data_IF_973378107941
#
_entry.id   IF_973378107941
#
_cell.length_a   1.000
_cell.length_b   1.000
_cell.length_c   1.000
_cell.angle_alpha   90.00
_cell.angle_beta   90.00
_cell.angle_gamma   90.00
#
_symmetry.space_group_name_H-M   'P 1'
#
loop_
_entity.id
_entity.type
_entity.pdbx_description
1 polymer ?
#
# COMPACT_ATOMS: atom_id res chain seq x y z
N UNK A 1 17.06 17.34 -73.31
CA UNK A 1 18.47 17.56 -72.60
C UNK A 1 18.41 18.90 -71.69
N UNK A 2 19.00 18.30 -70.65
CA UNK A 2 19.50 17.70 -69.64
C UNK A 2 19.45 18.45 -68.09
N UNK A 3 18.71 17.48 -67.08
CA UNK A 3 18.37 17.90 -65.75
C UNK A 3 19.35 17.97 -65.34
N UNK A 4 19.68 18.57 -64.50
CA UNK A 4 21.01 18.86 -63.53
C UNK A 4 20.28 19.05 -62.73
N UNK A 5 20.60 18.04 -61.23
CA UNK A 5 20.53 18.00 -60.02
C UNK A 5 21.17 18.66 -59.30
N UNK A 6 20.29 19.70 -58.32
CA UNK A 6 21.27 20.26 -57.21
C UNK A 6 21.23 19.34 -56.13
N UNK A 7 22.62 19.45 -56.11
CA UNK A 7 23.56 18.28 -55.21
C UNK A 7 22.65 18.33 -53.56
N UNK A 8 22.17 18.14 -52.87
CA UNK A 8 21.74 17.79 -51.42
C UNK A 8 23.06 18.00 -50.30
N UNK A 9 22.77 19.24 -49.47
CA UNK A 9 23.64 19.07 -48.40
C UNK A 9 24.07 17.51 -47.81
N UNK A 10 25.26 17.43 -47.68
CA UNK A 10 25.82 15.92 -46.88
C UNK A 10 25.00 16.19 -45.72
N UNK A 11 24.25 14.98 -45.42
CA UNK A 11 23.40 14.94 -44.22
C UNK A 11 24.24 14.64 -43.05
N UNK A 12 24.46 15.68 -41.50
CA UNK A 12 25.51 15.22 -40.50
C UNK A 12 25.70 13.88 -40.17
N UNK A 13 26.77 13.08 -40.48
CA UNK A 13 27.27 12.01 -39.68
C UNK A 13 26.91 11.98 -38.34
N UNK A 14 25.89 11.15 -37.91
CA UNK A 14 25.81 11.11 -37.06
C UNK A 14 26.80 10.47 -36.29
N UNK A 15 27.80 11.38 -35.10
CA UNK A 15 28.97 10.73 -34.93
C UNK A 15 28.33 9.50 -33.56
N UNK A 16 28.26 8.38 -33.63
CA UNK A 16 28.28 7.67 -32.55
C UNK A 16 29.09 7.88 -31.81
N UNK A 17 29.20 9.27 -30.98
CA UNK A 17 30.44 8.84 -29.95
C UNK A 17 29.81 7.57 -28.88
N UNK A 18 30.54 6.54 -29.47
CA UNK A 18 31.34 5.59 -28.79
C UNK A 18 31.59 5.87 -27.39
N UNK A 19 31.11 5.19 -26.45
CA UNK A 19 31.20 5.52 -24.91
C UNK A 19 32.71 5.15 -24.59
N UNK A 20 33.90 5.92 -24.85
CA UNK A 20 35.24 5.11 -24.14
C UNK A 20 35.50 5.47 -22.99
N UNK A 21 34.68 5.71 -21.92
CA UNK A 21 34.48 5.15 -21.08
C UNK A 21 34.41 3.71 -20.19
N UNK A 22 35.67 3.12 -19.85
CA UNK A 22 35.54 2.37 -19.11
C UNK A 22 34.47 2.17 -17.97
N UNK A 23 33.65 2.63 -17.79
CA UNK A 23 32.39 3.19 -16.94
C UNK A 23 31.09 2.95 -17.30
N UNK A 24 30.40 1.16 -16.66
CA UNK A 24 29.36 0.94 -16.45
C UNK A 24 28.44 1.76 -15.94
N UNK A 25 27.80 2.41 -16.58
CA UNK A 25 26.82 3.03 -15.84
C UNK A 25 25.58 2.51 -14.74
N UNK A 26 25.55 2.56 -13.67
CA UNK A 26 24.51 1.55 -12.88
C UNK A 26 23.16 1.96 -12.89
N UNK A 27 22.38 1.10 -13.75
CA UNK A 27 20.88 1.69 -13.70
C UNK A 27 20.29 2.31 -12.23
N UNK A 28 20.22 3.41 -12.35
CA UNK A 28 19.10 3.54 -11.08
C UNK A 28 18.14 3.32 -10.96
N UNK A 29 17.70 2.79 -9.63
CA UNK A 29 16.31 2.00 -9.72
C UNK A 29 15.11 3.00 -10.02
N UNK A 30 14.03 2.35 -10.81
CA UNK A 30 12.95 3.33 -10.88
C UNK A 30 12.56 3.60 -9.98
N UNK A 31 12.25 5.30 -9.84
CA UNK A 31 11.27 5.65 -8.59
C UNK A 31 10.03 5.52 -8.91
N UNK A 32 9.18 4.64 -8.09
CA UNK A 32 8.03 4.83 -7.88
C UNK A 32 7.03 6.52 -8.34
N UNK A 33 6.34 6.82 -8.72
CA UNK A 33 5.91 8.15 -8.87
C UNK A 33 4.44 8.78 -7.36
N UNK A 34 5.03 9.54 -7.14
CA UNK A 34 4.17 10.28 -6.27
C UNK A 34 2.59 10.13 -6.89
N UNK A 35 2.06 10.42 -7.98
CA UNK A 35 1.02 10.51 -8.54
C UNK A 35 1.09 9.38 -9.44
N UNK A 36 0.14 8.93 -10.09
CA UNK A 36 -0.48 7.96 -10.99
C UNK A 36 -0.62 9.03 -12.48
N UNK A 37 0.48 8.67 -13.80
CA UNK A 37 0.16 9.19 -14.86
C UNK A 37 -1.13 8.22 -15.95
N UNK A 38 -1.81 8.83 -16.15
CA UNK A 38 -3.07 7.93 -16.57
C UNK A 38 -3.02 8.37 -17.91
N UNK A 39 -3.30 6.81 -18.86
CA UNK A 39 -3.56 7.06 -20.20
C UNK A 39 -4.42 6.24 -20.45
N UNK A 40 -4.94 6.67 -21.99
CA UNK A 40 -6.09 5.85 -22.56
C UNK A 40 -5.55 4.79 -23.27
N UNK A 41 -6.16 3.25 -22.98
CA UNK A 41 -5.83 2.21 -23.51
C UNK A 41 -7.06 1.34 -24.91
N UNK A 42 -6.82 1.69 -26.01
CA UNK A 42 -7.52 1.34 -26.78
C UNK A 42 -7.99 -0.30 -27.24
N UNK A 43 -7.06 -1.46 -26.34
CA UNK A 43 -7.42 -2.88 -26.68
C UNK A 43 -8.95 -2.76 -25.98
N UNK A 44 -8.88 -2.38 -24.55
CA UNK A 44 -10.01 -2.61 -23.60
C UNK A 44 -10.66 -1.16 -23.33
N UNK A 45 -10.87 -0.25 -24.23
CA UNK A 45 -11.46 1.07 -24.27
C UNK A 45 -11.45 1.46 -22.18
N UNK A 46 -10.16 1.40 -21.50
CA UNK A 46 -9.94 1.66 -20.14
C UNK A 46 -9.02 2.78 -20.31
N UNK A 47 -9.03 3.77 -19.22
CA UNK A 47 -8.27 4.40 -18.45
C UNK A 47 -7.39 3.31 -18.11
N UNK A 48 -5.61 3.78 -18.16
CA UNK A 48 -5.02 3.18 -17.59
C UNK A 48 -4.37 3.61 -16.14
N UNK A 49 -4.21 2.71 -15.01
CA UNK A 49 -4.00 3.17 -13.55
C UNK A 49 -2.33 3.56 -13.73
N UNK A 50 -1.44 4.45 -13.73
CA UNK A 50 -0.04 4.98 -14.14
C UNK A 50 0.38 4.50 -15.16
N UNK A 51 1.50 5.22 -15.10
CA UNK A 51 1.96 5.00 -17.04
C UNK A 51 2.39 3.63 -17.50
N UNK A 52 2.36 2.80 -16.79
CA UNK A 52 2.68 1.26 -16.89
C UNK A 52 1.28 0.40 -16.21
N UNK A 53 0.39 1.35 -16.11
CA UNK A 53 -1.25 0.54 -15.43
C UNK A 53 -0.76 -0.65 -14.31
N UNK A 54 0.13 -0.24 -13.63
CA UNK A 54 0.80 -1.00 -12.68
C UNK A 54 1.02 -0.10 -11.55
N UNK A 55 0.37 0.72 -11.06
CA UNK A 55 0.36 2.02 -10.08
C UNK A 55 -0.32 1.13 -9.19
N UNK A 56 -1.50 0.61 -8.61
CA UNK A 56 -1.71 0.02 -8.03
C UNK A 56 -1.03 -1.31 -7.30
N UNK A 57 0.06 -1.63 -7.70
CA UNK A 57 0.47 -2.88 -7.39
C UNK A 57 1.65 -2.19 -6.72
N UNK A 58 2.19 -1.22 -7.29
CA UNK A 58 2.92 -0.56 -6.46
C UNK A 58 2.89 0.08 -5.39
N UNK A 59 1.95 0.19 -4.93
CA UNK A 59 1.07 0.95 -3.52
C UNK A 59 1.38 -0.79 -2.63
N UNK A 60 0.87 -1.45 -2.88
CA UNK A 60 1.01 -2.62 -2.27
C UNK A 60 2.72 -3.66 -1.78
N UNK A 61 3.32 -3.21 -3.36
CA UNK A 61 4.16 -2.84 -3.18
C UNK A 61 5.40 -2.11 -1.74
N UNK A 62 5.02 -1.21 -1.82
CA UNK A 62 5.45 -0.12 -0.52
C UNK A 62 4.57 -0.49 0.80
N UNK A 63 3.66 -0.42 0.87
CA UNK A 63 3.21 -1.56 2.28
C UNK A 63 3.74 -2.74 2.46
N UNK A 64 4.16 -3.61 1.48
CA UNK A 64 5.00 -4.71 2.13
C UNK A 64 6.63 -4.02 2.50
N UNK A 65 7.32 -3.19 2.16
CA UNK A 65 8.55 -2.78 1.59
C UNK A 65 8.78 -1.63 2.87
N UNK A 66 7.67 -1.44 3.29
CA UNK A 66 8.35 -0.34 4.47
C UNK A 66 7.47 -1.03 6.17
N UNK A 67 7.98 -0.90 6.88
CA UNK A 67 7.52 -1.12 8.24
C UNK A 67 6.59 -0.07 8.87
N UNK A 68 7.48 1.06 8.67
CA UNK A 68 6.92 2.47 9.26
C UNK A 68 5.00 2.80 8.43
N UNK A 69 5.25 2.24 6.99
CA UNK A 69 4.06 2.59 6.54
C UNK A 69 3.21 1.53 6.43
N UNK A 70 3.28 0.49 6.55
CA UNK A 70 2.63 -1.12 6.78
C UNK A 70 1.93 -0.40 8.59
N UNK A 71 2.21 -0.48 9.65
CA UNK A 71 2.33 0.32 10.66
C UNK A 71 1.05 1.56 10.66
N UNK A 72 1.25 2.74 10.10
CA UNK A 72 0.41 3.36 9.62
C UNK A 72 -0.54 3.16 9.28
N UNK A 73 -0.87 2.20 7.69
CA UNK A 73 -2.14 2.23 7.15
C UNK A 73 -2.95 0.98 8.24
N UNK A 74 -2.29 0.19 9.00
CA UNK A 74 -2.33 -0.47 10.25
C UNK A 74 -3.13 -0.01 11.20
N UNK A 75 -2.57 0.67 11.72
CA UNK A 75 -3.54 1.63 12.82
C UNK A 75 -4.71 2.23 11.87
N UNK A 76 -4.50 3.31 10.91
CA UNK A 76 -5.21 3.43 10.32
C UNK A 76 -6.71 2.94 10.00
N UNK A 77 -6.84 1.91 9.67
CA UNK A 77 -7.65 0.75 9.85
C UNK A 77 -8.42 0.50 10.92
N UNK A 78 -7.22 0.08 11.66
CA UNK A 78 -7.94 0.07 13.18
C UNK A 78 -8.66 0.97 13.84
N UNK A 79 -7.90 2.33 13.99
CA UNK A 79 -9.06 3.05 14.42
C UNK A 79 -10.02 3.81 13.75
N UNK A 80 -10.21 3.46 12.04
CA UNK A 80 -11.49 3.34 11.73
C UNK A 80 -12.09 2.57 11.86
N UNK A 81 -11.88 1.37 11.52
CA UNK A 81 -13.20 -0.05 12.08
C UNK A 81 -13.58 0.49 13.60
N UNK A 82 -12.36 0.94 14.29
CA UNK A 82 -13.38 0.83 15.99
C UNK A 82 -13.40 -0.58 16.58
N UNK A 83 -14.12 -0.62 17.48
CA UNK A 83 -14.67 -1.89 18.07
C UNK A 83 -15.78 -2.27 16.90
N UNK A 84 -15.69 -2.06 15.92
CA UNK A 84 -17.35 -2.66 15.06
C UNK A 84 -18.37 -2.03 15.11
N UNK A 85 -19.29 -2.36 14.21
CA UNK A 85 -20.93 -2.54 14.29
C UNK A 85 -21.40 -2.18 15.74
N UNK A 86 -22.12 -1.69 15.89
CA UNK A 86 -23.23 -1.03 17.42
C UNK A 86 -24.60 -1.88 17.04
N UNK A 87 -24.10 -2.96 17.29
CA UNK A 87 -25.15 -4.30 16.97
C UNK A 87 -26.50 -3.64 17.89
N UNK A 88 -25.88 -3.16 19.38
CA UNK A 88 -27.28 -2.50 20.50
C UNK A 88 -28.10 -1.79 19.98
N UNK A 89 -27.28 -0.27 19.33
CA UNK A 89 -28.28 0.55 18.64
C UNK A 89 -28.92 -0.36 17.64
N UNK A 90 -29.16 -1.31 16.79
CA UNK A 90 -29.70 -1.76 15.60
C UNK A 90 -30.47 -2.86 16.04
N UNK A 91 -32.15 -2.47 15.70
CA UNK A 91 -32.69 -3.75 15.41
C UNK A 91 -33.27 -4.11 14.07
N UNK A 92 -32.59 -5.52 13.86
CA UNK A 92 -32.53 -6.08 11.91
C UNK A 92 -34.21 -7.08 12.05
N UNK A 93 -34.69 -6.54 10.89
CA UNK A 93 -35.74 -7.75 10.60
C UNK A 93 -35.36 -8.79 10.82
N UNK A 94 -34.10 -9.59 10.14
CA UNK A 94 -33.62 -10.94 9.93
C UNK A 94 -32.34 -10.89 10.48
N UNK A 95 -31.72 -12.42 11.04
CA UNK A 95 -30.63 -12.82 11.55
C UNK A 95 -29.97 -13.16 9.87
N UNK A 96 -30.19 -12.42 8.63
CA UNK A 96 -29.18 -13.08 7.74
C UNK A 96 -29.16 -11.91 7.05
N UNK A 97 -29.76 -10.82 7.48
CA UNK A 97 -29.33 -9.08 6.63
C UNK A 97 -27.94 -8.93 8.21
N UNK A 98 -27.21 -9.91 8.66
CA UNK A 98 -26.38 -9.39 9.66
C UNK A 98 -24.75 -9.77 9.28
N UNK A 99 -25.24 -10.73 7.67
CA UNK A 99 -24.07 -10.98 6.94
C UNK A 99 -24.27 -10.35 5.59
N UNK A 100 -22.58 -9.73 5.05
CA UNK A 100 -22.58 -9.15 3.60
C UNK A 100 -22.95 -10.44 2.57
N UNK A 101 -22.20 -11.08 3.03
CA UNK A 101 -22.41 -12.58 2.14
C UNK A 101 -22.55 -13.80 2.91
N UNK A 102 -22.61 -15.12 2.53
CA UNK A 102 -22.21 -16.31 2.99
C UNK A 102 -20.47 -16.62 3.98
N UNK A 103 -19.68 -15.89 3.32
CA UNK A 103 -18.34 -16.39 3.53
C UNK A 103 -17.98 -15.08 4.85
N UNK A 104 -18.14 -13.74 4.97
CA UNK A 104 -17.65 -13.47 6.20
C UNK A 104 -18.97 -12.34 6.37
N UNK A 105 -18.65 -11.62 8.36
CA UNK A 105 -19.23 -10.73 8.62
C UNK A 105 -19.30 -9.46 8.07
N UNK A 106 -20.29 -8.66 8.53
CA UNK A 106 -20.01 -7.49 8.37
C UNK A 106 -18.96 -6.44 8.35
N UNK A 107 -18.16 -6.59 9.38
CA UNK A 107 -17.13 -5.96 10.23
C UNK A 107 -15.85 -7.02 9.72
N UNK A 108 -15.89 -7.59 9.27
CA UNK A 108 -14.84 -8.61 8.71
C UNK A 108 -14.55 -7.32 6.99
N UNK A 109 -16.04 -7.38 6.55
CA UNK A 109 -16.57 -6.18 5.37
C UNK A 109 -15.99 -4.96 5.58
N UNK A 110 -16.25 -4.16 6.59
CA UNK A 110 -15.86 -2.89 6.55
C UNK A 110 -14.81 -3.23 7.17
N UNK A 111 -13.45 -3.75 7.05
CA UNK A 111 -12.24 -3.91 7.70
C UNK A 111 -11.90 -3.92 6.23
N UNK A 112 -11.88 -5.13 5.47
CA UNK A 112 -11.41 -4.89 4.14
C UNK A 112 -11.79 -3.64 3.47
N UNK A 113 -13.13 -2.94 3.59
CA UNK A 113 -13.12 -1.45 2.81
C UNK A 113 -11.70 -0.36 3.38
N UNK A 114 -11.93 -0.27 4.62
CA UNK A 114 -11.19 0.22 5.69
C UNK A 114 -10.06 0.39 5.13
N UNK A 115 -9.12 -0.91 4.93
CA UNK A 115 -7.82 -1.28 4.24
C UNK A 115 -7.73 -0.62 3.38
N UNK A 116 -8.50 -0.95 1.99
CA UNK A 116 -8.44 -0.34 0.87
C UNK A 116 -8.81 0.94 0.67
N UNK A 117 -9.51 1.73 1.63
CA UNK A 117 -9.60 2.96 1.79
C UNK A 117 -8.24 3.45 2.63
N UNK A 118 -8.05 3.04 3.30
CA UNK A 118 -6.30 3.43 3.66
C UNK A 118 -5.18 3.32 2.32
N UNK A 119 -5.05 2.54 1.94
CA UNK A 119 -3.94 2.11 1.06
C UNK A 119 -4.38 2.87 -0.19
N UNK A 120 -5.30 3.52 -0.71
CA UNK A 120 -5.72 3.88 -1.87
C UNK A 120 -6.55 4.72 -2.53
N UNK A 121 -7.25 5.33 -0.85
CA UNK A 121 -8.12 6.50 -0.80
C UNK A 121 -9.45 6.31 -1.71
N UNK A 122 -9.60 5.16 -1.62
CA UNK A 122 -10.92 4.40 -2.50
C UNK A 122 -11.17 2.71 -2.43
N UNK A 123 -12.38 2.29 -2.26
CA UNK A 123 -12.29 1.27 -2.43
C UNK A 123 -13.68 0.52 -3.37
N UNK A 124 -13.92 -0.83 -3.70
CA UNK A 124 -15.08 -1.47 -4.74
C UNK A 124 -15.28 -2.84 -4.20
N UNK A 125 -16.52 -3.33 -4.39
CA UNK A 125 -17.19 -4.75 -4.11
C UNK A 125 -18.35 -4.71 -5.51
N UNK A 126 -18.43 -5.86 -5.12
CA UNK A 126 -19.25 -6.39 -5.85
C UNK A 126 -20.51 -6.57 -5.33
N UNK A 127 -21.92 -6.16 -6.10
CA UNK A 127 -22.96 -5.98 -5.27
C UNK A 127 -23.77 -7.67 -6.44
N UNK A 128 -24.54 -8.33 -6.08
CA UNK A 128 -25.22 -9.26 -6.71
C UNK A 128 -27.17 -9.72 -5.79
N UNK A 129 -27.74 -9.74 -6.68
CA UNK A 129 -28.90 -9.64 -6.34
C UNK A 129 -29.43 -10.79 -6.25
N UNK A 130 -29.91 -11.70 -5.05
CA UNK A 130 -30.45 -12.82 -4.35
C UNK A 130 -31.19 -13.56 -5.70
N UNK A 131 -31.46 -15.23 -6.29
CA UNK A 131 -32.45 -15.64 -7.07
C UNK A 131 -34.20 -15.15 -6.62
N UNK A 132 -34.31 -14.84 -5.91
CA UNK A 132 -35.66 -14.74 -5.12
C UNK A 132 -35.74 -13.13 -5.10
N UNK A 133 -35.49 -12.42 -5.65
CA UNK A 133 -35.24 -10.76 -5.51
C UNK A 133 -35.42 -10.25 -4.59
N UNK A 134 -35.12 -10.93 -3.41
CA UNK A 134 -35.11 -9.93 -1.97
C UNK A 134 -34.38 -9.03 -1.56
N UNK A 135 -33.00 -10.09 -2.10
CA UNK A 135 -31.97 -9.37 -0.85
C UNK A 135 -30.75 -9.14 -1.94
N UNK A 136 -29.83 -8.44 -1.77
CA UNK A 136 -28.30 -8.56 -1.98
C UNK A 136 -27.45 -8.79 -0.93
N UNK A 137 -25.98 -9.11 -2.09
CA UNK A 137 -24.80 -9.78 -1.28
C UNK A 137 -23.96 -9.29 -1.84
N UNK A 138 -22.88 -8.75 -1.13
CA UNK A 138 -21.73 -8.03 -1.17
C UNK A 138 -20.52 -8.61 -1.07
N UNK A 139 -19.60 -8.44 -2.01
CA UNK A 139 -18.70 -9.00 -1.55
C UNK A 139 -16.89 -7.99 -2.17
N UNK A 140 -16.20 -7.63 -1.40
CA UNK A 140 -15.06 -6.97 -1.83
C UNK A 140 -14.75 -7.58 -2.98
N UNK A 141 -14.15 -6.36 -3.50
CA UNK A 141 -13.30 -6.27 -4.98
C UNK A 141 -12.33 -5.63 -4.43
N UNK A 142 -10.55 -6.36 -4.69
CA UNK A 142 -9.70 -5.38 -4.85
C UNK A 142 -9.25 -4.29 -6.09
N UNK A 143 -8.96 -3.41 -5.45
CA UNK A 143 -8.68 -2.21 -6.34
C UNK A 143 -7.66 -2.35 -7.23
N UNK A 144 -6.34 -3.13 -6.89
CA UNK A 144 -5.26 -3.14 -7.89
C UNK A 144 -5.77 -4.56 -9.04
N UNK A 145 -7.06 -5.02 -9.07
CA UNK A 145 -7.55 -5.86 -10.15
C UNK A 145 -9.01 -4.68 -10.86
N UNK A 146 -9.17 -4.04 -10.59
CA UNK A 146 -10.18 -3.12 -11.34
C UNK A 146 -9.39 -1.78 -11.96
N UNK A 147 -9.76 -1.95 -13.89
CA UNK A 147 -9.79 -0.32 -14.58
C UNK A 147 -11.15 -0.11 -14.80
N UNK A 148 -11.32 1.23 -15.19
CA UNK A 148 -12.53 2.25 -15.65
C UNK A 148 -12.64 2.17 -17.04
N UNK A 149 -13.95 1.74 -17.46
CA UNK A 149 -14.00 2.38 -18.87
C UNK A 149 -13.88 3.90 -18.73
N UNK A 150 -13.55 4.03 -20.27
CA UNK A 150 -13.62 5.80 -20.69
C UNK A 150 -15.04 6.64 -20.29
N UNK A 151 -14.96 7.33 -19.69
CA UNK A 151 -16.03 8.51 -19.73
C UNK A 151 -16.51 8.89 -21.11
N UNK A 152 -18.29 8.30 -20.94
CA UNK A 152 -19.47 8.65 -22.07
C UNK A 152 -18.91 10.36 -22.24
N UNK A 153 -19.85 10.93 -23.19
CA UNK A 153 -20.08 12.31 -23.46
C UNK A 153 -20.45 12.90 -22.39
N UNK A 154 -20.97 12.30 -21.47
CA UNK A 154 -21.85 13.39 -20.19
C UNK A 154 -20.65 12.94 -19.07
N UNK A 155 -19.65 12.29 -18.92
CA UNK A 155 -18.67 12.28 -17.98
C UNK A 155 -19.14 10.98 -17.01
N UNK A 156 -19.80 10.41 -17.58
CA UNK A 156 -20.42 8.96 -16.87
C UNK A 156 -19.42 8.47 -17.28
N UNK A 157 -18.86 6.96 -15.77
CA UNK A 157 -18.70 6.03 -15.71
C UNK A 157 -19.26 4.49 -15.83
N UNK A 158 -19.78 3.99 -17.04
CA UNK A 158 -20.90 3.47 -16.90
C UNK A 158 -20.06 1.62 -16.30
N UNK A 159 -18.88 0.70 -16.69
CA UNK A 159 -18.64 0.00 -16.89
C UNK A 159 -17.22 -0.36 -16.04
N UNK A 160 -16.53 -0.93 -15.21
CA UNK A 160 -15.47 -1.54 -15.15
C UNK A 160 -15.08 -3.07 -15.35
N UNK A 161 -13.66 -2.92 -15.86
CA UNK A 161 -12.75 -4.11 -16.32
C UNK A 161 -12.29 -4.73 -14.95
N UNK A 162 -12.51 -6.02 -14.82
CA UNK A 162 -11.65 -6.64 -13.91
C UNK A 162 -10.86 -8.12 -13.95
N UNK A 163 -9.70 -7.79 -14.20
CA UNK A 163 -8.83 -8.44 -14.12
C UNK A 163 -7.73 -9.14 -12.72
N UNK A 164 -7.65 -10.20 -12.91
CA UNK A 164 -6.62 -11.06 -11.54
C UNK A 164 -5.19 -10.45 -11.78
N UNK A 165 -4.97 -10.10 -13.19
CA UNK A 165 -3.19 -9.39 -13.39
C UNK A 165 -3.12 -8.72 -14.21
N UNK A 166 -2.82 -7.60 -14.39
CA UNK A 166 -2.72 -6.56 -15.24
C UNK A 166 -1.35 -6.70 -15.62
N UNK A 167 -0.76 -7.34 -15.08
CA UNK A 167 1.23 -7.19 -15.89
C UNK A 167 0.85 -8.37 -16.95
N UNK A 168 -0.45 -9.31 -17.27
CA UNK A 168 -0.58 -10.68 -17.71
C UNK A 168 -2.08 -10.87 -18.27
N UNK A 169 -2.51 -9.50 -18.81
CA UNK A 169 -4.01 -9.17 -18.71
C UNK A 169 -4.28 -9.61 -20.50
N UNK A 170 -3.13 -10.23 -21.43
CA UNK A 170 -3.53 -11.04 -22.75
C UNK A 170 -3.57 -12.23 -22.13
N UNK A 171 -3.00 -13.16 -21.41
CA UNK A 171 -3.26 -13.95 -20.82
C UNK A 171 -4.89 -14.80 -20.38
N UNK A 172 -4.69 -13.47 -19.03
CA UNK A 172 -6.40 -13.59 -18.56
C UNK A 172 -6.97 -12.09 -19.12
N UNK A 173 -7.85 -12.05 -20.21
CA UNK A 173 -8.66 -11.18 -20.22
C UNK A 173 -9.40 -10.56 -19.53
N UNK A 174 -9.75 -9.10 -19.39
CA UNK A 174 -10.31 -8.26 -18.28
C UNK A 174 -12.15 -9.02 -18.55
N UNK A 175 -12.66 -8.68 -17.68
CA UNK A 175 -14.39 -8.83 -17.66
C UNK A 175 -14.67 -7.92 -17.59
N UNK A 176 -15.90 -7.55 -18.21
CA UNK A 176 -16.62 -6.19 -18.21
C UNK A 176 -17.27 -6.46 -17.12
N UNK A 177 -17.99 -5.32 -16.59
CA UNK A 177 -18.91 -5.64 -15.73
C UNK A 177 -19.40 -3.87 -14.99
N UNK A 178 -20.90 -3.88 -15.24
CA UNK A 178 -21.56 -2.43 -15.30
C UNK A 178 -21.16 -2.26 -13.80
N UNK A 179 -20.79 -0.61 -13.89
CA UNK A 179 -20.77 0.12 -12.28
C UNK A 179 -22.68 0.42 -11.27
N UNK A 180 -22.44 0.51 -10.27
CA UNK A 180 -23.53 0.87 -10.05
C UNK A 180 -23.08 2.21 -9.17
N UNK A 181 -24.08 3.23 -9.26
CA UNK A 181 -23.95 4.97 -8.13
C UNK A 181 -24.94 5.12 -7.33
N UNK A 182 -25.94 4.03 -6.82
CA UNK A 182 -27.16 4.06 -5.99
C UNK A 182 -27.76 5.45 -6.28
N UNK A 183 -28.07 5.26 -7.86
CA UNK A 183 -29.13 6.19 -7.96
C UNK A 183 -30.62 5.34 -7.98
N UNK A 184 -31.62 6.60 -7.87
CA UNK A 184 -33.29 6.46 -7.61
C UNK A 184 -33.51 5.04 -8.85
N UNK A 185 -33.29 5.40 -9.87
CA UNK A 185 -33.54 5.13 -11.26
C UNK A 185 -33.05 3.47 -11.95
N UNK A 186 -31.68 3.20 -11.08
CA UNK A 186 -30.88 2.05 -11.17
C UNK A 186 -31.74 1.17 -10.56
N UNK A 187 -31.63 0.09 -11.79
CA UNK A 187 -31.61 -1.70 -11.41
C UNK A 187 -30.95 -2.52 -10.90
N UNK A 188 -30.78 -3.35 -10.30
CA UNK A 188 -29.59 -4.57 -10.43
C UNK A 188 -30.55 -5.93 -10.92
N UNK A 189 -30.03 -6.20 -11.72
CA UNK A 189 -30.97 -7.39 -12.77
C UNK A 189 -30.09 -8.53 -12.06
N UNK A 190 -31.40 -9.49 -12.07
CA UNK A 190 -31.06 -10.60 -11.34
C UNK A 190 -29.96 -11.63 -12.13
N UNK A 191 -28.74 -12.30 -11.66
CA UNK A 191 -27.87 -13.04 -12.31
C UNK A 191 -26.59 -11.89 -12.70
N UNK A 192 -26.73 -10.94 -12.61
CA UNK A 192 -25.71 -10.21 -13.20
C UNK A 192 -25.09 -9.35 -11.80
N UNK A 193 -23.53 -9.63 -11.93
CA UNK A 193 -22.71 -8.74 -10.74
C UNK A 193 -22.68 -7.30 -11.31
N UNK A 194 -23.22 -6.64 -10.44
CA UNK A 194 -22.38 -4.76 -10.28
C UNK A 194 -21.16 -4.42 -9.84
N UNK A 195 -20.55 -3.52 -9.85
CA UNK A 195 -19.81 -3.20 -9.20
C UNK A 195 -19.69 -1.62 -8.66
N UNK A 196 -19.51 -1.64 -7.58
CA UNK A 196 -19.66 0.01 -7.02
C UNK A 196 -17.80 0.18 -6.22
N UNK A 197 -17.81 1.40 -6.81
CA UNK A 197 -16.33 1.57 -7.16
C UNK A 197 -16.74 3.37 -6.10
N UNK A 198 -16.12 3.02 -5.13
CA UNK A 198 -15.78 4.23 -4.36
C UNK A 198 -14.54 5.22 -4.49
N UNK A 199 -14.34 6.51 -5.03
CA UNK A 199 -12.71 6.98 -5.35
C UNK A 199 -13.45 8.40 -4.41
N UNK A 200 -12.21 8.70 -3.60
CA UNK A 200 -11.86 10.04 -2.57
C UNK A 200 -11.12 11.15 -4.05
N UNK A 201 -12.66 12.12 -3.61
CA UNK A 201 -12.04 13.43 -4.88
C UNK A 201 -10.64 14.08 -4.72
N UNK A 202 -9.74 13.87 -5.54
CA UNK A 202 -8.39 14.78 -5.59
C UNK A 202 -8.96 15.38 -7.16
N UNK A 203 -7.74 16.68 -7.18
CA UNK A 203 -7.31 17.11 -8.38
C UNK A 203 -6.63 16.67 -9.25
N UNK A 204 -5.92 15.83 -8.77
CA UNK A 204 -4.81 14.87 -9.70
C UNK A 204 -5.55 13.99 -11.00
N UNK A 205 -6.44 13.32 -10.66
CA UNK A 205 -7.14 11.99 -11.02
C UNK A 205 -8.72 12.62 -11.50
N UNK A 206 -9.02 11.82 -13.06
CA UNK A 206 -10.63 12.07 -12.62
C UNK A 206 -10.95 10.66 -12.52
N UNK A 207 -10.34 10.02 -12.78
CA UNK A 207 -11.02 7.76 -12.74
C UNK A 207 -10.62 7.44 -11.37
N UNK A 208 -9.34 7.88 -11.06
CA UNK A 208 -8.66 6.88 -9.80
C UNK A 208 -8.39 7.72 -8.59
N UNK A 209 -8.06 6.97 -7.70
CA UNK A 209 -8.39 8.01 -6.05
C UNK A 209 -6.78 7.59 -6.26
N UNK A 210 -6.38 9.28 -5.42
CA UNK A 210 -4.53 9.46 -4.94
C UNK A 210 -5.00 9.23 -3.06
N UNK A 211 -4.00 7.97 -2.90
CA UNK A 211 -3.83 7.91 -1.36
C UNK A 211 -3.57 9.33 -0.90
N UNK A 212 -3.49 9.14 0.71
CA UNK A 212 -3.70 10.62 1.47
C UNK A 212 -2.01 10.70 1.45
N UNK A 213 -1.09 9.39 1.70
CA UNK A 213 -0.17 9.37 1.86
C UNK A 213 1.22 9.61 0.21
N UNK A 214 0.45 9.84 -0.35
CA UNK A 214 1.00 10.26 -1.83
C UNK A 214 2.26 11.16 -1.67
N UNK A 215 2.36 12.41 -1.16
CA UNK A 215 3.06 12.64 -0.66
C UNK A 215 4.26 12.70 -0.47
N UNK A 216 4.45 11.24 0.44
CA UNK A 216 5.66 10.83 1.64
C UNK A 216 5.98 9.63 1.05
N UNK A 217 5.48 8.92 -0.52
CA UNK A 217 6.03 8.17 -1.54
C UNK A 217 7.80 7.79 -1.31
N UNK A 218 8.05 9.08 -1.75
CA UNK A 218 9.62 9.03 -1.56
C UNK A 218 10.40 8.46 -0.31
N UNK A 219 9.42 9.21 0.41
CA UNK A 219 10.28 8.93 2.17
C UNK A 219 9.98 7.36 2.38
N UNK A 220 9.03 6.70 1.65
CA UNK A 220 8.69 5.43 2.06
C UNK A 220 9.36 4.56 1.28
N UNK A 221 9.80 5.09 -0.20
CA UNK A 221 10.81 4.07 -0.68
C UNK A 221 12.34 4.58 -0.28
N UNK A 222 12.56 5.56 0.64
CA UNK A 222 13.92 6.12 0.91
C UNK A 222 14.05 4.83 2.40
N UNK A 223 13.05 4.73 3.46
CA UNK A 223 13.37 3.86 3.66
C UNK A 223 13.00 2.20 3.60
N UNK A 224 12.36 1.62 2.35
CA UNK A 224 12.57 0.37 1.82
C UNK A 224 14.45 0.56 1.31
N UNK A 225 14.65 1.54 0.47
CA UNK A 225 15.92 1.48 0.31
C UNK A 225 16.94 0.99 1.77
N UNK A 226 17.18 1.89 2.62
CA UNK A 226 17.65 1.89 3.47
C UNK A 226 17.80 0.50 4.03
N UNK A 227 16.80 -0.09 4.15
CA UNK A 227 16.52 -1.47 4.92
C UNK A 227 17.31 -2.80 3.91
N UNK A 228 17.43 -2.66 2.68
CA UNK A 228 17.92 -2.91 1.41
C UNK A 228 19.18 -3.14 2.16
N UNK A 229 19.83 -1.61 1.88
CA UNK A 229 21.02 -1.58 1.98
C UNK A 229 21.73 -1.47 3.46
N UNK A 230 20.77 -2.38 4.28
CA UNK A 230 21.23 -2.24 5.72
C UNK A 230 21.76 -4.32 5.17
N UNK A 231 20.24 -5.04 4.89
CA UNK A 231 20.27 -6.15 4.33
C UNK A 231 21.44 -6.89 3.85
N UNK A 232 21.89 -5.91 3.11
CA UNK A 232 23.50 -6.12 2.01
C UNK A 232 24.19 -5.64 2.68
N UNK A 233 24.76 -4.93 3.65
CA UNK A 233 26.18 -4.89 4.25
C UNK A 233 25.89 -5.99 5.49
N UNK A 234 24.47 -6.81 6.00
CA UNK A 234 25.27 -7.55 7.30
C UNK A 234 25.73 -8.74 6.04
N UNK A 235 24.43 -8.89 5.05
CA UNK A 235 25.28 -10.09 4.30
C UNK A 235 26.37 -9.93 3.52
N UNK A 236 27.17 -9.02 3.70
CA UNK A 236 28.75 -8.73 3.29
C UNK A 236 29.41 -8.59 4.67
N UNK A 237 28.97 -8.85 5.64
CA UNK A 237 29.61 -8.98 6.64
C UNK A 237 30.42 -7.35 6.94
N UNK A 238 29.81 -6.30 6.76
CA UNK A 238 30.22 -5.41 6.86
C UNK A 238 31.50 -4.81 5.83
N UNK A 239 31.60 -5.73 5.21
CA UNK A 239 33.03 -5.35 4.07
C UNK A 239 32.90 -5.08 3.31
N UNK A 240 33.65 -3.67 3.41
CA UNK A 240 33.45 -2.44 2.56
C UNK A 240 33.68 -3.17 0.92
N UNK A 241 33.33 -2.98 0.31
CA UNK A 241 33.30 -2.72 -1.81
C UNK A 241 34.76 -2.65 -2.06
N UNK A 242 34.80 -3.15 -3.41
CA UNK A 242 36.46 -2.39 -3.44
C UNK A 242 36.84 -2.60 -4.81
N UNK A 243 37.77 -2.37 -5.38
CA UNK A 243 38.07 -2.07 -7.07
C UNK A 243 38.83 -3.53 -7.23
N UNK A 244 38.43 -3.99 -8.36
CA UNK A 244 39.24 -4.86 -9.10
C UNK A 244 40.19 -4.26 -10.71
N UNK A 245 41.04 -4.09 -10.17
CA UNK A 245 41.80 -3.82 -11.15
C UNK A 245 42.25 -4.92 -11.94
N UNK A 246 41.76 -4.66 -13.38
CA UNK A 246 42.19 -6.36 -14.33
C UNK A 246 43.30 -5.96 -15.51
N UNK A 247 44.25 -6.42 -16.06
CA UNK A 247 44.90 -5.73 -16.93
C UNK A 247 44.05 -6.08 -17.98
N UNK A 248 44.17 -5.18 -19.39
CA UNK A 248 43.05 -4.79 -20.28
C UNK A 248 43.12 -5.92 -21.42
N UNK A 249 42.21 -6.70 -21.85
CA UNK A 249 42.26 -7.97 -22.71
C UNK A 249 41.79 -6.79 -24.42
N UNK A 250 42.13 -7.31 -25.27
CA UNK A 250 41.98 -6.75 -26.56
C UNK A 250 40.75 -7.10 -27.25
N UNK A 251 39.69 -8.05 -27.14
CA UNK A 251 38.81 -9.14 -27.13
C UNK A 251 37.41 -8.24 -26.34
N UNK A 252 36.49 -7.52 -26.96
CA UNK A 252 35.00 -7.15 -25.94
C UNK A 252 34.46 -8.42 -25.49
N UNK A 253 34.09 -9.67 -26.31
CA UNK A 253 33.80 -10.59 -25.91
C UNK A 253 34.64 -11.33 -24.59
N UNK A 254 35.97 -11.21 -24.67
CA UNK A 254 36.18 -11.52 -23.53
C UNK A 254 36.15 -10.80 -21.98
N UNK A 255 36.27 -9.26 -22.36
CA UNK A 255 35.93 -8.46 -21.20
C UNK A 255 34.78 -8.35 -20.84
N UNK A 256 33.74 -8.74 -21.24
CA UNK A 256 31.85 -9.19 -21.18
C UNK A 256 31.96 -10.91 -21.07
N UNK A 257 33.03 -11.90 -21.26
CA UNK A 257 33.40 -12.84 -20.33
C UNK A 257 33.77 -12.53 -19.30
N UNK A 258 34.59 -12.13 -18.57
CA UNK A 258 35.00 -11.54 -17.51
C UNK A 258 34.46 -11.29 -16.31
N UNK A 259 33.81 -9.82 -17.02
CA UNK A 259 32.54 -9.04 -16.41
C UNK A 259 31.49 -9.96 -15.73
N UNK A 260 31.27 -11.10 -16.73
CA UNK A 260 30.14 -12.31 -16.50
C UNK A 260 30.48 -12.57 -15.49
N UNK A 261 31.65 -13.55 -15.31
CA UNK A 261 32.51 -14.73 -14.43
C UNK A 261 32.36 -13.97 -13.22
N UNK A 262 32.91 -12.67 -13.39
CA UNK A 262 33.20 -11.85 -11.91
C UNK A 262 32.25 -11.59 -11.44
N UNK A 263 31.20 -10.99 -12.03
CA UNK A 263 29.77 -10.77 -11.73
C UNK A 263 29.08 -12.59 -11.35
N UNK A 264 29.23 -13.30 -11.79
CA UNK A 264 28.23 -14.68 -11.11
C UNK A 264 29.18 -15.22 -10.07
N UNK A 265 30.48 -14.78 -9.55
CA UNK A 265 31.65 -15.25 -8.52
C UNK A 265 31.03 -14.15 -7.19
N UNK A 266 30.57 -12.95 -7.84
CA UNK A 266 30.53 -12.00 -6.49
C UNK A 266 28.66 -11.71 -6.63
N UNK A 267 28.23 -12.48 -7.29
CA UNK A 267 26.38 -12.21 -7.09
C UNK A 267 25.61 -13.28 -6.38
N UNK A 268 26.95 -14.49 -5.96
CA UNK A 268 25.76 -14.98 -4.06
C UNK A 268 25.39 -14.38 -3.57
N UNK A 269 24.60 -15.13 -3.07
CA UNK A 269 23.64 -14.34 -1.48
C UNK A 269 24.44 -14.25 -0.64
N UNK A 270 25.85 -14.93 -0.08
CA UNK A 270 26.22 -15.19 0.38
C UNK A 270 27.93 -13.86 0.39
N UNK A 271 28.02 -13.49 -1.15
CA UNK A 271 28.94 -12.61 -1.62
C UNK A 271 29.17 -11.44 -2.37
N UNK A 272 28.22 -10.51 -1.93
CA UNK A 272 27.44 -9.39 -2.38
C UNK A 272 28.15 -8.16 -2.36
N UNK A 273 29.52 -8.19 -2.28
CA UNK A 273 29.85 -6.60 -2.48
C UNK A 273 29.88 -6.45 -3.96
N UNK A 274 29.29 -5.06 -4.24
CA UNK A 274 29.53 -4.72 -5.17
C UNK A 274 31.08 -3.90 -5.51
N UNK A 275 31.94 -5.24 -6.38
CA UNK A 275 33.25 -5.20 -6.88
C UNK A 275 33.52 -3.84 -8.56
N UNK A 276 34.02 -3.30 -8.09
CA UNK A 276 33.87 -2.22 -9.18
C UNK A 276 35.36 -3.05 -10.17
N UNK A 277 34.88 -3.13 -11.33
CA UNK A 277 35.97 -3.69 -12.30
C UNK A 277 36.49 -2.66 -12.95
N UNK A 278 38.10 -2.39 -12.81
CA UNK A 278 38.49 -1.55 -13.88
C UNK A 278 39.45 -1.85 -14.87
N UNK A 279 39.63 -1.53 -16.42
CA UNK A 279 40.33 -2.50 -16.68
C UNK A 279 41.75 -1.41 -16.93
N UNK A 280 43.02 -1.63 -16.85
CA UNK A 280 44.13 -0.79 -16.66
C UNK A 280 44.86 -0.81 -18.35
N UNK A 281 45.07 0.05 -18.73
CA UNK A 281 45.78 0.22 -20.20
C UNK A 281 47.29 0.26 -19.93
N UNK A 282 47.73 -0.02 -18.65
CA UNK A 282 49.31 0.33 -18.71
C UNK A 282 50.06 -1.26 -18.65
N UNK A 283 50.83 -1.25 -19.41
CA UNK A 283 51.42 -2.47 -19.87
C UNK A 283 52.27 -3.38 -19.00
N UNK A 284 52.58 -2.21 -17.62
CA UNK A 284 53.60 -2.57 -16.71
C UNK A 284 52.75 -3.29 -15.33
N UNK A 285 51.52 -2.87 -15.95
CA UNK A 285 50.41 -3.33 -14.38
C UNK A 285 50.11 -4.80 -14.47
N UNK A 286 51.30 -6.16 -14.62
CA UNK A 286 50.34 -7.16 -14.88
C UNK A 286 49.98 -8.08 -13.88
N UNK A 287 49.39 -7.14 -13.05
CA UNK A 287 49.00 -7.70 -11.48
C UNK A 287 47.42 -7.33 -11.27
N UNK A 288 46.26 -8.67 -11.06
CA UNK A 288 45.10 -7.95 -10.90
C UNK A 288 45.14 -7.55 -9.07
N UNK A 289 45.24 -6.08 -8.96
CA UNK A 289 44.82 -5.75 -7.48
C UNK A 289 43.47 -5.79 -7.02
N UNK A 290 43.13 -5.65 -5.63
CA UNK A 290 41.97 -5.49 -5.21
C UNK A 290 42.37 -4.62 -4.14
N UNK A 291 41.78 -3.23 -4.54
CA UNK A 291 42.16 -2.04 -3.60
C UNK A 291 40.59 -2.16 -2.84
N UNK A 292 40.70 -2.31 -1.78
CA UNK A 292 39.38 -1.90 -0.96
C UNK A 292 38.93 -0.55 -0.70
N UNK A 293 37.95 -0.38 -0.67
CA UNK A 293 37.79 1.16 -0.39
C UNK A 293 37.77 0.67 1.30
N UNK A 294 38.23 1.91 1.56
CA UNK A 294 38.81 1.72 3.21
C UNK A 294 37.14 2.51 3.75
N UNK A 295 36.48 1.01 4.52
CA UNK A 295 35.52 1.73 5.24
C UNK A 295 35.84 2.62 6.55
N UNK A 296 35.41 4.02 6.26
CA UNK A 296 35.27 4.69 7.51
C UNK A 296 34.71 4.00 8.53
N UNK A 297 35.67 3.59 9.64
CA UNK A 297 35.34 2.57 10.54
C UNK A 297 34.87 3.21 11.73
N UNK A 298 34.26 3.90 11.85
CA UNK A 298 33.39 5.21 12.52
C UNK A 298 32.10 4.90 12.46
N UNK A 299 31.28 4.37 11.49
CA UNK A 299 29.63 4.50 11.56
C UNK A 299 29.00 3.64 11.34
N UNK A 300 29.01 2.56 12.07
CA UNK A 300 27.77 1.53 12.41
C UNK A 300 26.31 1.57 11.81
N UNK A 301 26.24 3.10 12.01
CA UNK A 301 24.91 4.06 12.02
C UNK A 301 24.93 5.21 11.04
N UNK A 302 25.73 5.10 9.95
CA UNK A 302 25.37 5.74 9.10
C UNK A 302 24.40 6.15 8.64
N UNK A 303 23.23 6.31 8.40
CA UNK A 303 22.02 6.84 8.22
C UNK A 303 20.81 7.01 8.94
N UNK A 304 21.26 6.59 10.49
CA UNK A 304 20.37 6.61 11.81
C UNK A 304 19.79 7.84 11.37
N UNK A 305 20.19 8.98 12.00
CA UNK A 305 19.33 10.31 11.59
C UNK A 305 18.60 10.56 10.35
N UNK A 306 18.65 10.01 9.34
CA UNK A 306 18.46 9.94 8.16
C UNK A 306 17.46 9.33 8.04
N UNK A 307 17.53 8.18 8.52
CA UNK A 307 16.20 6.68 8.74
C UNK A 307 15.12 7.47 10.12
N UNK A 308 15.86 8.10 10.20
CA UNK A 308 14.43 8.75 11.94
C UNK A 308 13.74 10.14 11.51
N UNK A 309 14.58 10.83 10.31
CA UNK A 309 13.37 12.10 9.21
C UNK A 309 12.60 11.23 8.54
N UNK A 310 12.82 9.80 7.83
CA UNK A 310 12.64 9.29 7.13
C UNK A 310 11.08 9.16 7.43
N UNK A 311 10.92 8.19 8.77
CA UNK A 311 10.05 7.64 9.97
C UNK A 311 9.25 8.68 9.71
N UNK A 312 9.72 10.19 10.43
CA UNK A 312 8.83 11.16 10.82
C UNK A 312 7.91 11.59 9.67
N UNK A 313 8.65 11.81 8.82
CA UNK A 313 8.13 11.86 7.08
C UNK A 313 7.03 11.22 6.77
N UNK A 314 7.49 10.07 7.03
CA UNK A 314 5.97 9.06 6.71
C UNK A 314 5.00 8.99 7.31
N UNK A 315 5.37 9.11 8.79
CA UNK A 315 4.22 9.66 10.08
C UNK A 315 3.40 10.49 9.51
N UNK A 316 4.01 11.88 9.10
CA UNK A 316 3.37 12.78 9.01
C UNK A 316 2.47 13.52 7.86
N UNK A 317 2.81 12.63 6.85
CA UNK A 317 2.49 11.83 5.90
C UNK A 317 0.98 10.81 5.79
N UNK A 318 1.15 10.85 6.96
CA UNK A 318 -0.34 9.65 7.22
C UNK A 318 -1.29 10.71 8.34
N UNK A 319 -0.47 11.95 8.78
CA UNK A 319 -1.04 12.85 9.67
C UNK A 319 -1.45 11.85 10.84
N UNK A 320 -0.27 11.13 11.28
CA UNK A 320 -0.89 10.44 12.61
C UNK A 320 0.25 11.18 13.37
N UNK A 321 -0.23 12.18 14.86
CA UNK A 321 0.20 12.67 15.56
C UNK A 321 1.08 12.29 16.74
N UNK A 322 1.46 10.86 16.11
CA UNK A 322 2.81 10.62 17.30
C UNK A 322 3.18 9.18 16.68
N UNK A 323 4.55 9.15 16.43
CA UNK A 323 5.31 7.71 15.99
C UNK A 323 4.92 6.46 17.15
N UNK A 324 4.62 7.00 18.53
CA UNK A 324 4.23 5.92 19.53
C UNK A 324 3.08 5.29 19.07
N UNK A 325 1.85 5.66 18.47
CA UNK A 325 0.94 5.43 18.22
C UNK A 325 0.84 4.28 17.17
N UNK A 326 1.98 3.55 16.59
CA UNK A 326 2.15 2.95 15.52
C UNK A 326 3.19 1.76 16.13
N UNK A 327 3.27 2.20 17.13
CA UNK A 327 4.53 0.98 18.26
C UNK A 327 5.59 1.76 18.25
N UNK A 328 6.59 2.71 17.64
CA UNK A 328 7.37 3.87 17.95
C UNK A 328 7.82 3.82 19.33
N UNK A 329 9.07 4.01 20.13
CA UNK A 329 9.49 4.65 21.56
C UNK A 329 9.03 5.76 21.42
N UNK A 330 8.38 6.18 22.80
CA UNK A 330 8.81 7.85 23.30
C UNK A 330 10.13 7.91 23.78
N UNK A 331 10.57 8.75 23.37
CA UNK A 331 11.94 9.10 23.63
C UNK A 331 11.81 10.68 25.12
N UNK A 332 12.20 9.89 25.86
CA UNK A 332 12.70 11.34 26.79
C UNK A 332 11.32 11.28 27.88
N UNK A 333 9.89 10.64 27.58
CA UNK A 333 8.94 10.99 28.10
C UNK A 333 8.59 9.68 29.86
N UNK A 334 8.72 10.11 30.98
CA UNK A 334 7.79 9.62 32.15
C UNK A 334 6.15 8.79 31.82
N UNK A 335 6.92 8.12 32.66
CA UNK A 335 5.65 6.80 32.26
C UNK A 335 4.22 7.48 32.54
N UNK A 336 3.92 8.12 33.79
CA UNK A 336 2.66 9.03 33.82
C UNK A 336 2.19 10.00 33.07
N UNK A 337 3.04 10.88 31.99
CA UNK A 337 3.05 11.90 31.07
C UNK A 337 2.84 10.80 29.83
N UNK A 338 3.34 10.02 29.63
CA UNK A 338 3.18 8.97 28.20
C UNK A 338 2.23 8.31 27.88
N UNK A 339 1.04 8.37 28.78
CA UNK A 339 -0.33 7.55 28.73
C UNK A 339 -1.58 8.55 28.21
N UNK A 340 -0.97 10.30 29.19
CA UNK A 340 -2.09 11.45 28.73
C UNK A 340 -1.80 11.66 27.36
N UNK A 341 -0.25 11.85 26.65
CA UNK A 341 0.32 12.11 25.50
C UNK A 341 -0.23 11.24 24.64
N UNK A 342 -0.47 9.90 25.05
CA UNK A 342 -0.90 8.61 23.64
C UNK A 342 -2.14 9.31 23.43
N UNK A 343 -3.06 9.30 24.59
CA UNK A 343 -4.35 9.69 24.61
C UNK A 343 -5.11 11.03 23.66
N UNK A 344 -3.82 11.84 24.22
CA UNK A 344 -4.30 12.58 23.67
C UNK A 344 -4.07 13.16 21.54
N UNK A 345 -3.35 12.42 21.51
CA UNK A 345 -2.73 11.66 20.05
C UNK A 345 -3.78 11.23 19.38
N UNK A 346 -4.21 10.24 19.89
CA UNK A 346 -4.85 9.38 19.50
C UNK A 346 -6.76 9.92 19.40
N UNK A 347 -6.59 10.23 20.51
CA UNK A 347 -8.18 11.85 20.11
C UNK A 347 -7.81 12.59 18.92
N UNK A 348 -6.85 13.45 18.96
CA UNK A 348 -6.50 14.47 18.12
C UNK A 348 -6.32 13.46 16.21
N UNK A 349 -6.16 12.48 16.02
CA UNK A 349 -6.54 11.54 14.57
C UNK A 349 -7.63 10.97 14.60
N UNK A 350 -8.23 10.44 15.76
CA UNK A 350 -9.58 9.77 15.61
C UNK A 350 -10.54 11.06 15.05
N UNK A 351 -10.43 12.55 16.14
CA UNK A 351 -10.81 13.81 15.35
C UNK A 351 -11.04 14.15 14.45
N UNK A 352 -9.70 14.19 13.55
CA UNK A 352 -9.16 14.71 12.50
C UNK A 352 -9.41 13.92 11.00
N UNK A 353 -9.15 12.74 11.37
CA UNK A 353 -8.66 11.85 10.11
C UNK A 353 -9.46 10.43 10.33
N UNK A 354 -9.60 9.89 11.75
CA UNK A 354 -10.38 8.98 11.38
C UNK A 354 -12.04 8.54 10.99
N UNK A 355 -12.08 9.22 12.12
CA UNK A 355 -13.85 9.88 12.20
C UNK A 355 -14.59 10.39 10.70
N UNK A 356 -13.80 11.24 10.08
CA UNK A 356 -13.97 12.03 8.44
C UNK A 356 -13.85 10.18 7.74
N UNK A 357 -13.09 9.89 7.56
CA UNK A 357 -13.08 8.37 6.91
C UNK A 357 -13.84 7.71 7.12
N UNK A 358 -14.31 7.11 8.36
CA UNK A 358 -15.71 6.27 8.72
C UNK A 358 -16.77 6.66 8.55
N UNK A 359 -16.62 8.13 8.74
CA UNK A 359 -18.24 8.60 7.92
C UNK A 359 -18.55 8.44 6.90
N UNK A 360 -17.34 8.72 5.74
CA UNK A 360 -17.06 8.33 4.30
C UNK A 360 -17.64 6.57 4.49
N UNK A 361 -17.04 5.93 4.58
CA UNK A 361 -17.25 4.11 4.79
C UNK A 361 -18.79 4.10 5.28
N UNK A 362 -19.21 4.51 6.35
CA UNK A 362 -20.08 4.26 6.69
C UNK A 362 -21.88 4.76 5.80
N UNK A 363 -21.22 5.92 5.37
CA UNK A 363 -22.84 6.35 4.39
C UNK A 363 -22.51 4.96 3.05
N UNK A 364 -21.58 4.85 2.75
CA UNK A 364 -22.23 3.70 1.85
C UNK A 364 -22.50 2.47 2.29
N UNK A 365 -22.13 1.94 3.64
CA UNK A 365 -22.29 0.71 3.91
C UNK A 365 -24.33 1.10 4.73
N UNK A 366 -24.64 2.76 4.98
CA UNK A 366 -26.26 2.27 5.30
C UNK A 366 -26.75 2.28 3.82
N UNK A 367 -26.46 2.54 2.58
CA UNK A 367 -26.51 2.50 1.33
C UNK A 367 -26.86 1.15 1.19
N UNK A 368 -26.20 0.03 1.20
CA UNK A 368 -26.15 -1.28 1.15
C UNK A 368 -27.61 -1.44 2.31
N UNK A 369 -27.83 -1.05 3.43
CA UNK A 369 -28.97 -1.45 4.48
C UNK A 369 -29.93 -0.93 3.80
N UNK A 370 -30.49 -0.10 2.82
CA UNK A 370 -31.48 0.61 2.53
C UNK A 370 -31.77 -0.34 1.21
N UNK A 371 -30.57 -0.83 0.45
CA UNK A 371 -30.89 -1.49 -1.13
C UNK A 371 -31.95 -2.76 -0.08
N UNK A 372 -31.80 -3.04 0.92
CA UNK A 372 -31.67 -4.47 1.47
C UNK A 372 -33.48 -4.54 2.02
N UNK A 373 -33.92 -3.08 2.12
CA UNK A 373 -34.62 -2.41 2.82
C UNK A 373 -35.12 -2.40 4.39
N UNK A 374 -33.21 -1.96 4.89
CA UNK A 374 -33.54 -1.49 6.18
C UNK A 374 -32.79 -0.30 6.40
N UNK A 375 -34.01 0.58 6.98
CA UNK A 375 -33.50 2.07 7.21
C UNK A 375 -33.01 2.51 7.86
N UNK A 376 -32.22 2.18 8.86
CA UNK A 376 -31.64 2.07 9.89
C UNK A 376 -29.70 3.23 9.23
N UNK A 377 -29.49 3.53 10.52
CA UNK A 377 -28.24 4.35 10.32
C UNK A 377 -27.05 3.55 11.37
N UNK A 378 -27.05 2.91 10.97
CA UNK A 378 -25.78 2.06 11.09
C UNK A 378 -24.50 2.96 12.01
N UNK A 379 -23.91 2.89 12.96
CA UNK A 379 -22.97 3.34 13.34
C UNK A 379 -21.42 2.44 13.98
N UNK A 380 -20.35 2.77 13.49
CA UNK A 380 -19.07 1.73 14.47
C UNK A 380 -18.98 2.64 15.73
N UNK A 381 -18.66 1.42 16.55
CA UNK A 381 -18.26 2.24 18.24
C UNK A 381 -16.54 2.46 18.12
N UNK A 382 -16.55 3.92 18.11
CA UNK A 382 -15.19 4.20 17.67
C UNK A 382 -14.25 3.65 19.11
N UNK A 383 -12.58 3.46 18.93
CA UNK A 383 -11.53 2.93 19.64
C UNK A 383 -11.86 3.84 20.78
N UNK A 384 -12.43 4.08 21.73
CA UNK A 384 -11.70 4.44 23.34
C UNK A 384 -10.27 4.16 23.83
N UNK A 385 -9.27 5.14 23.77
CA UNK A 385 -7.73 5.01 24.31
C UNK A 385 -7.67 5.23 25.98
N UNK A 386 -8.84 4.77 26.41
CA UNK A 386 -8.71 4.81 27.76
C UNK A 386 -7.86 4.26 28.98
N UNK A 387 -6.48 4.62 29.11
CA UNK A 387 -5.98 3.45 29.44
C UNK A 387 -6.42 3.64 31.44
N UNK A 388 -6.85 4.22 32.07
CA UNK A 388 -7.10 4.10 33.40
C UNK A 388 -8.52 2.92 33.53
N UNK A 389 -9.01 2.88 32.63
CA UNK A 389 -10.82 2.16 32.51
C UNK A 389 -10.62 0.55 32.71
N UNK A 390 -9.06 0.24 32.13
CA UNK A 390 -8.77 -1.55 31.77
C UNK A 390 -9.00 -2.42 32.91
N UNK A 391 -9.10 -1.85 34.01
CA UNK A 391 -8.97 -2.68 35.60
C UNK A 391 -10.46 -2.69 35.70
N UNK A 392 -11.44 -1.52 35.26
CA UNK A 392 -12.86 -1.65 35.38
C UNK A 392 -13.76 -3.02 34.97
N UNK A 393 -12.99 -3.96 33.44
CA UNK A 393 -13.65 -4.56 33.42
C UNK A 393 -13.81 -5.84 34.03
N UNK A 394 -12.60 -6.76 34.19
CA UNK A 394 -12.18 -7.77 35.18
C UNK A 394 -13.08 -7.78 35.89
N UNK A 395 -13.23 -6.60 37.22
CA UNK A 395 -13.61 -6.56 38.06
C UNK A 395 -15.27 -6.48 38.11
N UNK A 396 -15.98 -6.32 37.35
CA UNK A 396 -17.18 -6.38 36.80
C UNK A 396 -17.90 -8.10 36.67
N UNK A 397 -16.83 -8.42 35.61
CA UNK A 397 -17.31 -10.22 35.76
C UNK A 397 -17.07 -11.17 37.10
N UNK A 398 -16.01 -10.76 38.01
CA UNK A 398 -16.26 -11.58 38.74
C UNK A 398 -16.89 -11.07 40.20
N UNK A 399 -17.66 -9.59 39.93
CA UNK A 399 -18.45 -9.67 41.20
C UNK A 399 -20.00 -9.31 40.63
N UNK A 400 -19.93 -10.02 39.75
CA UNK A 400 -21.78 -10.95 39.53
C UNK A 400 -21.51 -12.11 39.88
N UNK A 401 -20.72 -12.95 39.62
CA UNK A 401 -20.44 -14.55 40.15
C UNK A 401 -20.57 -14.71 41.35
N UNK A 402 -19.72 -14.07 42.12
CA UNK A 402 -19.58 -14.10 43.74
C UNK A 402 -20.80 -13.61 44.31
N UNK A 403 -21.36 -12.62 44.03
CA UNK A 403 -22.58 -11.96 44.55
C UNK A 403 -24.27 -13.00 44.30
N UNK A 404 -24.16 -13.69 43.05
CA UNK A 404 -24.81 -15.02 42.97
C UNK A 404 -24.88 -16.48 43.79
N UNK A 405 -23.60 -16.81 44.03
CA UNK A 405 -23.48 -17.97 45.19
C UNK A 405 -23.47 -17.18 46.67
N UNK A 406 -23.24 -16.30 47.03
CA UNK A 406 -23.69 -15.56 48.15
C UNK A 406 -25.06 -15.63 48.88
N UNK A 407 -25.68 -14.84 47.44
CA UNK A 407 -27.34 -15.27 47.84
C UNK A 407 -28.01 -16.83 47.91
N UNK A 408 -27.31 -17.45 46.98
CA UNK A 408 -27.69 -18.97 47.32
C UNK A 408 -27.32 -19.58 48.34
N UNK A 409 -26.41 -19.25 48.81
CA UNK A 409 -25.98 -20.07 50.45
C UNK A 409 -26.99 -19.21 51.49
N UNK A 410 -26.88 -17.89 51.42
CA UNK A 410 -27.92 -17.84 52.33
C UNK A 410 -29.50 -17.99 52.41
N UNK A 411 -30.06 -18.30 51.16
CA UNK A 411 -31.20 -19.15 51.15
C UNK A 411 -31.60 -20.31 51.80
N UNK A 412 -30.15 -21.10 51.48
CA UNK A 412 -30.48 -22.73 52.03
C UNK A 412 -30.53 -22.51 53.44
N UNK A 413 -29.33 -21.37 53.83
CA UNK A 413 -29.41 -21.40 55.87
C UNK A 413 -30.75 -20.73 56.37
N UNK A 414 -31.52 -20.73 55.86
CA UNK A 414 -32.77 -20.07 56.34
C UNK A 414 -33.69 -21.27 55.96
N UNK A 415 -33.50 -22.36 55.62
CA UNK A 415 -34.48 -23.77 55.59
C UNK A 415 -34.31 -24.78 56.52
N UNK A 416 -34.14 -24.40 58.16
CA UNK A 416 -33.85 -25.29 58.83
C UNK A 416 -34.64 -25.00 59.94
#
# INVERSE_FOLDING_TARGET
MENTKKRGRPKGSTSIKLNTSNLVNIELQKQIKNAPIESYNAVYNIQTWGSDNLYPYKLIDLYNTSVTHRSCIDFAVNAIVGQGIDWDAVQLPNEEMMTPNYQMSYDEFIRALAFDYSLYSGFAFQIIRSKDGQSYTFYPQPMETIRLEIMDEEGVINNAYICKDWSQASLNPPIKMPLFGFQEEEEIEIGVPYLFYYKKYNPVSQYYSLPIYSSCINAIQAEAQYQTWELKNVLNNFTPSGMLTVPTVDSEEQKKAIIKNINSMFSGAENASALMIQFSDNSDANKVQFTPFQASSTNVNLFGDANERTVSRIVAGHRIPSKALIGYSLDNLGFSNSSEYLQSAFSLYNINVANANRKEIMSVINNLFKLNGVDVELQLKPLNYNLESTETSSNAKANGETRNEEEAIERENNTI
#
